data_IF_433655057528
#
_entry.id   IF_433655057528
#
_cell.length_a   1.000
_cell.length_b   1.000
_cell.length_c   1.000
_cell.angle_alpha   90.00
_cell.angle_beta   90.00
_cell.angle_gamma   90.00
#
_symmetry.space_group_name_H-M   'P 1'
#
loop_
_entity.id
_entity.type
_entity.pdbx_description
1 polymer ?
#
# COMPACT_ATOMS: atom_id res chain seq x y z
N UNK A 1 -14.37 -12.91 9.69
CA UNK A 1 -13.11 -11.78 9.41
C UNK A 1 -12.11 -12.81 9.69
N UNK A 2 -11.34 -13.27 8.49
CA UNK A 2 -9.84 -14.03 8.52
C UNK A 2 -8.99 -12.96 8.95
N UNK A 3 -7.78 -13.91 9.28
CA UNK A 3 -6.62 -13.11 10.19
C UNK A 3 -5.78 -13.98 9.37
N UNK A 4 -4.56 -13.54 9.95
CA UNK A 4 -2.88 -13.48 9.10
C UNK A 4 -2.05 -13.66 10.55
N UNK A 5 -1.41 -14.69 10.45
CA UNK A 5 -0.25 -14.71 11.49
C UNK A 5 0.75 -14.18 11.02
N UNK A 6 1.41 -12.91 11.29
CA UNK A 6 2.71 -12.60 11.03
C UNK A 6 4.15 -13.43 11.97
N UNK A 7 4.47 -13.82 11.82
CA UNK A 7 5.98 -14.38 13.07
C UNK A 7 6.96 -13.80 12.63
N UNK A 8 7.71 -13.66 13.28
CA UNK A 8 9.12 -12.61 13.47
C UNK A 8 9.86 -14.32 13.21
N UNK A 9 10.73 -13.83 11.92
CA UNK A 9 11.57 -15.16 11.72
C UNK A 9 12.75 -15.80 13.38
N UNK A 10 12.61 -15.37 14.26
CA UNK A 10 12.96 -16.20 15.68
C UNK A 10 11.85 -16.72 16.07
N UNK A 11 10.36 -16.11 15.88
CA UNK A 11 9.38 -17.34 16.07
C UNK A 11 9.40 -17.04 17.45
N UNK A 12 9.29 -15.40 17.96
CA UNK A 12 9.35 -15.16 19.87
C UNK A 12 8.36 -14.70 19.68
N UNK A 13 7.77 -13.85 18.44
CA UNK A 13 6.82 -13.01 18.51
C UNK A 13 5.80 -13.25 17.35
N UNK A 14 4.46 -13.19 17.75
CA UNK A 14 3.21 -13.42 16.23
C UNK A 14 2.54 -12.64 17.00
N UNK A 15 2.24 -11.57 15.78
CA UNK A 15 1.04 -10.29 15.17
C UNK A 15 -0.08 -11.07 14.60
N UNK A 16 -1.03 -11.00 14.92
CA UNK A 16 -2.43 -11.69 14.49
C UNK A 16 -3.04 -10.18 13.46
N UNK A 17 -2.90 -10.48 12.44
CA UNK A 17 -4.02 -8.88 11.71
C UNK A 17 -4.73 -9.35 11.15
N UNK A 18 -5.90 -8.57 10.87
CA UNK A 18 -6.85 -9.10 10.19
C UNK A 18 -6.41 -9.71 8.17
N UNK A 19 -6.65 -10.42 7.61
CA UNK A 19 -6.17 -10.79 6.01
C UNK A 19 -7.01 -9.32 5.50
N UNK A 20 -5.53 -8.49 5.07
CA UNK A 20 -5.76 -7.61 4.43
C UNK A 20 -5.58 -8.10 2.95
N UNK A 21 -6.15 -7.48 1.68
CA UNK A 21 -6.09 -8.00 0.03
C UNK A 21 -4.59 -7.44 -0.35
N UNK A 22 -4.74 -8.02 -1.47
CA UNK A 22 -3.84 -7.67 -1.98
C UNK A 22 -2.85 -6.21 -2.20
N UNK A 23 -1.74 -5.72 -1.92
CA UNK A 23 -0.92 -4.33 -1.87
C UNK A 23 -1.37 -3.24 -3.36
N UNK A 24 -1.41 -2.32 -2.77
CA UNK A 24 -1.52 -1.25 -4.56
C UNK A 24 -0.44 -1.70 -5.86
N UNK A 25 0.65 -1.90 -5.38
CA UNK A 25 1.88 -2.23 -5.86
C UNK A 25 1.44 -3.33 -7.05
N UNK A 26 1.54 -4.67 -6.01
CA UNK A 26 0.44 -5.50 -6.61
C UNK A 26 -0.16 -5.52 -7.79
N UNK A 27 -1.32 -4.98 -7.13
CA UNK A 27 -2.81 -4.92 -7.91
C UNK A 27 -2.65 -4.21 -8.95
N UNK A 28 -1.43 -2.98 -8.97
CA UNK A 28 -0.73 -2.53 -10.30
C UNK A 28 -0.28 -3.03 -11.16
N UNK A 29 0.72 -4.13 -11.26
CA UNK A 29 1.82 -5.37 -11.67
C UNK A 29 0.96 -6.09 -12.41
N UNK A 30 -0.50 -6.59 -12.17
CA UNK A 30 -1.65 -7.36 -12.36
C UNK A 30 -2.52 -6.81 -13.91
N UNK A 31 -2.58 -4.64 -13.94
CA UNK A 31 -3.04 -4.52 -14.99
C UNK A 31 -2.49 -4.53 -16.46
N UNK A 32 -3.02 -4.36 -17.55
CA UNK A 32 -2.37 -4.68 -18.50
C UNK A 32 -1.29 -3.54 -19.02
N UNK A 33 -2.03 -2.59 -18.27
CA UNK A 33 -1.29 -0.76 -18.17
C UNK A 33 -0.48 -0.92 -17.43
N UNK A 34 0.02 -1.51 -16.51
CA UNK A 34 1.00 -1.30 -15.09
C UNK A 34 0.64 -0.09 -14.39
N UNK A 35 -0.28 0.84 -14.71
CA UNK A 35 -0.24 1.77 -13.83
C UNK A 35 -1.56 2.42 -13.50
N UNK A 36 -2.68 3.11 -12.85
CA UNK A 36 -3.70 3.75 -12.83
C UNK A 36 -3.87 5.00 -12.93
N UNK A 37 -4.83 4.84 -13.55
CA UNK A 37 -5.51 6.38 -14.22
C UNK A 37 -5.73 6.81 -13.11
N UNK A 38 -6.06 8.68 -13.71
CA UNK A 38 -6.03 9.62 -13.22
C UNK A 38 -7.31 9.75 -12.13
N UNK A 39 -8.65 9.26 -12.34
CA UNK A 39 -9.44 8.74 -11.19
C UNK A 39 -9.26 7.91 -10.11
N UNK A 40 -8.41 6.99 -10.84
CA UNK A 40 -7.98 6.28 -9.39
C UNK A 40 -7.02 6.29 -8.86
N UNK A 41 -6.11 7.23 -9.08
CA UNK A 41 -5.20 8.13 -8.43
C UNK A 41 -5.26 8.92 -7.58
N UNK A 42 -6.74 9.51 -8.20
CA UNK A 42 -7.57 10.88 -6.96
C UNK A 42 -8.10 9.72 -6.23
N UNK A 43 -8.74 9.07 -5.93
CA UNK A 43 -9.57 8.10 -5.04
C UNK A 43 -8.22 7.49 -4.54
N UNK A 44 -7.12 6.89 -4.68
CA UNK A 44 -6.18 6.33 -3.54
C UNK A 44 -5.43 7.95 -3.24
N UNK A 45 -5.53 9.06 -3.49
CA UNK A 45 -4.99 9.68 -2.57
C UNK A 45 -6.04 10.58 -1.56
N UNK A 46 -7.25 10.78 -2.11
CA UNK A 46 -8.32 11.57 -1.00
C UNK A 46 -7.94 9.81 0.06
N UNK A 47 -8.00 8.43 -0.32
CA UNK A 47 -8.10 7.83 1.23
C UNK A 47 -7.31 7.69 1.91
N UNK A 48 -5.88 7.93 1.11
CA UNK A 48 -4.75 8.22 1.74
C UNK A 48 -4.47 9.56 2.47
N UNK A 49 -4.90 10.50 2.13
CA UNK A 49 -5.05 11.35 2.81
C UNK A 49 -5.78 11.81 4.49
N UNK A 50 -6.93 11.07 4.15
CA UNK A 50 -7.93 10.88 5.11
C UNK A 50 -7.74 10.24 5.86
N UNK A 51 -6.54 9.10 6.08
CA UNK A 51 -6.53 8.18 6.84
C UNK A 51 -4.51 9.03 7.64
N UNK A 52 -4.04 9.46 6.78
CA UNK A 52 -2.34 10.71 7.19
C UNK A 52 -3.06 11.23 8.11
N UNK A 53 -4.92 12.00 7.92
CA UNK A 53 -5.14 12.89 9.07
C UNK A 53 -5.84 12.47 10.30
N UNK A 54 -5.88 11.47 10.72
CA UNK A 54 -6.83 10.47 11.70
C UNK A 54 -5.92 9.74 12.36
N UNK A 55 -4.50 9.62 11.99
CA UNK A 55 -3.70 8.96 12.83
C UNK A 55 -1.97 9.34 12.30
N UNK A 56 -1.09 9.89 13.22
CA UNK A 56 0.30 10.56 13.06
C UNK A 56 0.98 8.85 12.53
N UNK A 57 1.26 8.67 11.13
CA UNK A 57 1.23 7.47 10.49
C UNK A 57 2.54 6.76 9.90
N UNK A 58 2.75 5.73 10.86
CA UNK A 58 3.80 4.79 10.37
C UNK A 58 3.43 3.93 9.52
N UNK A 59 1.93 3.64 9.58
CA UNK A 59 1.46 3.24 8.06
C UNK A 59 1.29 3.45 6.93
N UNK A 60 1.75 4.55 6.38
CA UNK A 60 2.47 4.70 4.34
C UNK A 60 3.38 3.33 4.36
N UNK A 61 4.27 3.21 5.38
CA UNK A 61 5.38 2.25 5.39
C UNK A 61 5.23 1.44 6.04
N UNK A 62 3.73 0.62 6.19
CA UNK A 62 3.07 -0.62 6.71
C UNK A 62 2.85 -1.08 5.15
N UNK A 63 2.10 -0.65 4.60
CA UNK A 63 1.52 -0.88 2.87
C UNK A 63 2.73 -1.14 2.11
N UNK A 64 3.83 -0.31 1.99
CA UNK A 64 5.10 -0.78 1.43
C UNK A 64 6.16 -1.23 2.00
N UNK A 65 6.47 -1.68 3.28
CA UNK A 65 7.36 -2.18 4.00
C UNK A 65 7.90 -3.76 3.86
N UNK A 66 8.58 -3.79 3.64
CA UNK A 66 9.88 -5.65 3.53
C UNK A 66 9.53 -5.75 5.08
N UNK A 67 9.37 -6.76 5.28
CA UNK A 67 9.20 -7.60 6.63
C UNK A 67 10.51 -7.71 7.56
N UNK A 68 11.71 -6.40 7.09
CA UNK A 68 12.87 -6.91 7.87
C UNK A 68 13.28 -5.21 8.38
N UNK A 69 12.68 -4.69 9.12
CA UNK A 69 12.88 -3.51 9.88
C UNK A 69 13.38 -3.44 11.74
N UNK A 70 14.61 -2.86 11.30
CA UNK A 70 15.38 -2.92 12.99
C UNK A 70 16.01 -2.15 13.25
N UNK A 71 15.09 -1.64 14.51
CA UNK A 71 15.42 -0.08 15.67
C UNK A 71 16.38 -0.38 16.68
N UNK A 72 17.40 -0.04 16.37
CA UNK A 72 18.41 0.22 17.21
C UNK A 72 18.30 1.74 17.74
N UNK A 73 17.29 2.17 18.45
CA UNK A 73 17.63 3.45 18.99
C UNK A 73 18.74 4.00 20.14
N UNK A 74 19.55 4.96 19.46
CA UNK A 74 20.81 4.97 20.77
C UNK A 74 20.17 6.55 20.63
N UNK A 75 20.32 6.83 21.97
CA UNK A 75 19.65 7.72 22.51
C UNK A 75 20.17 9.35 22.41
N UNK A 76 22.10 9.30 21.84
CA UNK A 76 22.54 10.31 21.26
C UNK A 76 22.55 10.94 20.05
N UNK A 77 22.36 10.23 19.16
CA UNK A 77 22.47 9.90 17.61
C UNK A 77 21.34 10.28 17.07
N UNK A 78 21.46 11.53 15.86
CA UNK A 78 20.44 11.27 14.80
C UNK A 78 20.01 9.77 14.55
N UNK A 79 18.81 9.42 14.16
CA UNK A 79 18.15 8.06 13.95
C UNK A 79 18.84 7.95 12.91
N UNK A 80 19.97 6.67 12.46
CA UNK A 80 20.04 6.58 11.22
C UNK A 80 19.09 5.54 10.95
N UNK A 81 18.13 6.06 9.91
CA UNK A 81 16.72 5.15 9.40
C UNK A 81 17.83 4.60 8.63
N UNK A 82 17.94 3.03 8.19
CA UNK A 82 18.57 2.08 7.25
C UNK A 82 16.89 2.08 6.51
N UNK A 83 17.33 2.60 5.34
CA UNK A 83 16.16 2.40 4.61
C UNK A 83 16.62 1.26 3.72
N UNK A 84 15.61 0.25 3.71
CA UNK A 84 16.03 -0.72 2.31
C UNK A 84 16.08 -0.07 1.02
N UNK A 85 16.33 -0.43 -0.33
CA UNK A 85 16.51 -0.07 -1.56
C UNK A 85 14.83 0.14 -2.17
N UNK A 86 14.02 -0.86 -1.80
CA UNK A 86 12.65 -0.69 -1.89
C UNK A 86 11.69 0.36 -1.26
N UNK A 87 11.78 0.98 -0.28
CA UNK A 87 11.42 1.85 0.42
C UNK A 87 12.41 3.12 0.37
N UNK A 88 13.26 3.38 -0.54
CA UNK A 88 13.66 4.75 -1.26
C UNK A 88 13.45 5.51 -1.47
N UNK A 89 12.51 4.87 -2.64
CA UNK A 89 12.09 5.28 -4.28
C UNK A 89 10.97 6.29 -3.55
N UNK A 90 9.70 5.72 -2.25
CA UNK A 90 9.34 6.55 -1.45
C UNK A 90 9.56 7.84 -0.45
N UNK A 91 10.82 7.42 -0.15
CA UNK A 91 11.20 8.16 1.03
C UNK A 91 11.49 9.72 0.73
N UNK A 92 11.23 10.48 1.28
CA UNK A 92 10.99 12.27 1.45
C UNK A 92 12.77 12.47 1.22
N UNK A 93 13.11 13.64 0.91
CA UNK A 93 14.29 14.16 0.81
C UNK A 93 14.88 14.45 1.92
N UNK A 94 14.81 14.50 3.09
CA UNK A 94 14.75 14.47 4.44
C UNK A 94 14.85 13.31 5.16
N UNK A 95 14.46 12.54 4.67
CA UNK A 95 14.18 11.28 5.00
C UNK A 95 16.00 10.43 4.59
N UNK A 96 15.93 10.71 3.14
CA UNK A 96 17.19 9.92 2.36
C UNK A 96 18.85 11.04 3.11
N UNK A 97 18.20 12.21 3.33
CA UNK A 97 19.62 13.13 4.49
C UNK A 97 19.79 12.37 5.76
N UNK A 98 18.45 11.94 6.78
CA UNK A 98 18.73 11.27 7.61
C UNK A 98 18.07 12.60 8.54
N UNK A 99 17.17 13.33 8.50
CA UNK A 99 16.69 14.76 9.12
C UNK A 99 15.86 13.90 9.87
N UNK A 100 15.20 14.38 10.72
CA UNK A 100 14.15 14.52 11.84
C UNK A 100 12.65 14.40 10.84
N UNK A 101 12.11 13.51 10.62
CA UNK A 101 10.72 13.29 10.14
C UNK A 101 9.45 13.62 10.77
N UNK A 102 8.88 14.63 9.86
CA UNK A 102 7.96 15.49 9.96
C UNK A 102 6.25 14.49 8.81
N UNK A 103 5.34 15.57 9.73
CA UNK A 103 4.27 15.34 8.42
C UNK A 103 4.23 16.05 7.34
N UNK A 104 5.09 17.01 6.80
CA UNK A 104 5.54 17.13 5.34
C UNK A 104 6.21 15.56 4.89
N UNK A 105 7.24 15.13 5.25
CA UNK A 105 7.42 13.89 4.93
C UNK A 105 6.79 12.66 4.41
N UNK A 106 5.66 12.73 5.04
CA UNK A 106 4.97 11.59 4.59
C UNK A 106 3.86 12.36 3.61
N UNK A 107 3.70 13.32 3.53
CA UNK A 107 2.60 13.89 2.50
C UNK A 107 3.98 13.61 0.77
N UNK A 108 5.03 13.99 0.79
CA UNK A 108 5.94 13.81 -0.27
C UNK A 108 6.47 12.32 -0.43
N UNK A 109 6.26 11.12 0.75
CA UNK A 109 6.17 10.28 0.52
C UNK A 109 5.27 9.82 -0.67
N UNK A 110 3.77 10.46 -0.08
CA UNK A 110 2.78 10.04 -1.13
C UNK A 110 2.67 10.69 -2.26
N UNK A 111 3.47 11.91 -2.72
CA UNK A 111 3.50 12.04 -3.76
C UNK A 111 4.64 11.42 -4.54
N UNK A 112 5.02 11.00 -3.75
CA UNK A 112 6.59 10.09 -4.83
C UNK A 112 5.50 8.65 -5.08
N UNK A 113 4.71 7.86 -4.35
CA UNK A 113 3.67 6.94 -4.26
C UNK A 113 2.76 6.98 -5.33
N UNK A 114 2.35 8.33 -5.40
CA UNK A 114 1.26 8.46 -6.42
C UNK A 114 1.94 8.55 -7.63
N UNK A 115 2.69 9.25 -8.09
CA UNK A 115 3.74 9.21 -9.27
C UNK A 115 4.14 7.70 -9.79
N UNK A 116 4.25 7.05 -8.73
CA UNK A 116 4.94 5.79 -9.41
C UNK A 116 3.78 4.47 -9.90
N UNK A 117 2.69 4.89 -9.04
CA UNK A 117 1.26 4.23 -9.13
C UNK A 117 0.43 4.63 -10.29
N UNK A 118 0.82 6.35 -11.11
CA UNK A 118 0.43 6.72 -12.04
C UNK A 118 1.41 6.28 -13.47
N UNK A 119 2.48 5.28 -13.22
CA UNK A 119 3.14 4.61 -14.17
C UNK A 119 4.44 5.28 -14.50
N UNK A 120 4.88 6.95 -13.80
CA UNK A 120 5.93 7.58 -14.07
C UNK A 120 6.91 6.87 -13.48
N UNK A 121 8.11 7.24 -14.44
CA UNK A 121 9.31 7.11 -13.14
C UNK A 121 10.04 8.52 -12.83
N UNK A 122 10.58 8.36 -11.56
CA UNK A 122 10.97 9.58 -11.25
C UNK A 122 12.41 10.53 -11.24
N UNK A 123 12.72 9.74 -12.93
CA UNK A 123 13.62 9.94 -13.39
C UNK A 123 13.07 11.29 -14.60
N UNK A 124 12.12 10.56 -15.12
CA UNK A 124 10.94 11.41 -16.33
C UNK A 124 10.51 12.70 -15.64
N UNK A 125 10.46 12.89 -14.60
CA UNK A 125 10.21 14.05 -13.97
C UNK A 125 11.14 15.33 -13.06
N UNK A 126 12.28 14.55 -13.62
CA UNK A 126 13.62 15.41 -12.78
C UNK A 126 13.89 16.10 -13.45
N UNK A 127 14.49 16.89 -13.28
CA UNK A 127 15.54 18.26 -14.41
C UNK A 127 16.84 17.48 -14.69
N UNK A 128 17.35 16.79 -15.92
CA UNK A 128 18.23 15.84 -16.22
C UNK A 128 19.59 17.10 -15.94
N UNK A 129 19.21 18.61 -16.49
CA UNK A 129 20.04 19.83 -16.30
C UNK A 129 20.86 19.87 -15.27
N UNK A 130 19.96 19.62 -14.06
CA UNK A 130 20.37 19.70 -12.81
C UNK A 130 20.98 18.95 -12.07
N UNK A 131 20.80 17.30 -12.22
CA UNK A 131 20.88 16.17 -12.10
C UNK A 131 22.59 15.91 -12.63
N UNK A 132 22.61 15.94 -13.77
CA UNK A 132 23.87 16.70 -14.43
C UNK A 132 25.44 17.09 -13.84
N UNK A 133 24.60 18.44 -13.27
CA UNK A 133 25.77 19.15 -12.92
C UNK A 133 25.95 19.06 -11.36
N UNK A 134 25.08 18.19 -10.66
CA UNK A 134 25.64 17.84 -9.24
C UNK A 134 26.29 16.94 -9.17
N UNK A 135 25.92 15.81 -10.36
CA UNK A 135 26.54 14.52 -10.72
C UNK A 135 28.33 14.88 -10.50
N UNK A 136 28.17 15.85 -11.09
CA UNK A 136 29.86 16.86 -12.00
C UNK A 136 30.50 17.18 -10.66
N UNK A 137 29.84 17.77 -9.45
CA UNK A 137 30.45 18.53 -8.52
C UNK A 137 30.68 17.87 -6.89
N UNK A 138 30.01 16.22 -7.10
CA UNK A 138 30.35 15.80 -5.94
C UNK A 138 30.41 13.94 -5.88
N UNK A 139 30.87 13.27 -6.70
CA UNK A 139 31.43 12.04 -6.65
C UNK A 139 32.38 11.73 -7.33
N UNK A 140 33.53 12.18 -6.57
CA UNK A 140 35.17 11.74 -6.69
C UNK A 140 35.05 10.18 -5.72
N UNK A 141 34.46 9.57 -5.38
CA UNK A 141 35.19 8.70 -4.47
C UNK A 141 33.92 7.16 -5.08
N UNK A 142 34.94 5.78 -4.04
CA UNK A 142 34.59 4.76 -3.83
C UNK A 142 33.72 4.78 -3.04
N UNK A 143 32.56 4.84 -3.07
CA UNK A 143 31.80 4.27 -2.04
C UNK A 143 30.59 2.49 -2.56
N UNK A 144 30.03 2.09 -1.41
CA UNK A 144 29.49 1.13 -1.46
C UNK A 144 28.05 1.07 -2.26
N UNK A 145 27.70 0.14 -3.00
CA UNK A 145 26.57 0.21 -3.80
C UNK A 145 25.24 0.67 -3.20
N UNK A 146 24.82 0.25 -2.53
CA UNK A 146 23.81 0.03 -1.59
C UNK A 146 23.64 2.21 -0.98
N UNK A 147 24.84 2.93 -0.79
CA UNK A 147 24.90 3.90 -0.73
C UNK A 147 24.72 5.10 -2.00
N UNK A 148 25.26 4.23 -2.97
CA UNK A 148 25.23 4.93 -4.54
C UNK A 148 23.50 4.70 -4.81
N UNK A 149 22.96 3.81 -4.48
CA UNK A 149 21.64 4.08 -4.92
C UNK A 149 20.92 4.96 -4.10
N UNK A 150 21.11 5.15 -2.64
CA UNK A 150 20.31 6.04 -1.74
C UNK A 150 20.79 7.64 -2.47
N UNK A 151 22.04 7.56 -3.19
CA UNK A 151 22.42 8.75 -3.54
C UNK A 151 21.76 9.05 -4.76
N UNK A 152 21.76 8.33 -5.26
CA UNK A 152 20.92 8.23 -6.77
C UNK A 152 19.61 8.59 -6.81
N UNK A 153 18.77 8.53 -5.74
CA UNK A 153 17.47 8.98 -5.85
C UNK A 153 17.21 10.23 -4.98
N UNK A 154 18.31 10.22 -4.37
CA UNK A 154 18.65 11.93 -3.28
C UNK A 154 18.84 12.70 -4.69
N UNK A 155 19.47 12.81 -5.05
CA UNK A 155 19.91 13.51 -6.32
C UNK A 155 18.74 13.68 -7.38
N UNK A 156 18.06 12.72 -8.19
CA UNK A 156 16.41 12.76 -8.60
C UNK A 156 15.41 13.44 -8.02
N UNK A 157 15.23 13.45 -6.54
CA UNK A 157 14.31 13.70 -5.68
C UNK A 157 14.86 15.46 -5.98
N UNK A 158 15.57 15.60 -5.39
CA UNK A 158 16.07 16.97 -5.20
C UNK A 158 16.32 17.96 -6.04
N UNK A 159 16.09 17.58 -7.79
CA UNK A 159 16.12 17.54 -9.25
C UNK A 159 14.69 17.97 -9.71
N UNK A 160 13.74 17.17 -8.71
CA UNK A 160 12.21 17.86 -9.47
C UNK A 160 12.31 19.28 -9.02
N UNK A 161 11.63 19.88 -10.23
CA UNK A 161 10.95 21.18 -9.68
C UNK A 161 10.04 21.23 -10.29
N UNK A 162 9.08 22.19 -10.33
CA UNK A 162 8.20 22.87 -11.11
C UNK A 162 8.28 22.86 -12.21
N UNK A 163 8.87 23.52 -13.27
CA UNK A 163 9.20 23.51 -14.03
C UNK A 163 9.06 22.06 -15.02
N UNK A 164 10.39 21.54 -14.26
CA UNK A 164 10.13 19.68 -14.73
C UNK A 164 9.02 19.15 -14.78
N UNK A 165 8.30 19.19 -13.83
CA UNK A 165 6.87 18.67 -13.92
C UNK A 165 5.76 19.11 -14.62
N UNK A 166 5.63 20.09 -15.06
CA UNK A 166 4.94 20.90 -16.23
C UNK A 166 4.97 20.60 -17.25
N UNK A 167 6.83 19.93 -17.46
CA UNK A 167 7.47 19.00 -19.07
C UNK A 167 6.85 17.63 -18.82
N UNK A 168 6.55 17.34 -18.00
CA UNK A 168 6.47 15.61 -17.50
C UNK A 168 5.28 15.43 -17.88
N UNK A 169 4.21 15.73 -18.62
CA UNK A 169 2.81 15.46 -18.29
C UNK A 169 1.93 14.77 -17.62
N UNK A 170 2.74 15.21 -16.08
CA UNK A 170 2.07 14.56 -14.50
C UNK A 170 0.68 15.41 -15.06
N UNK A 171 0.03 14.67 -13.88
CA UNK A 171 -1.47 15.09 -13.74
C UNK A 171 -1.46 16.38 -13.32
N UNK A 172 -2.14 17.29 -13.51
CA UNK A 172 -1.68 18.54 -13.09
C UNK A 172 -2.06 18.61 -11.60
N UNK A 173 -2.75 17.50 -10.77
CA UNK A 173 -3.55 17.61 -9.04
C UNK A 173 -2.22 17.21 -8.65
N UNK A 174 -0.93 16.26 -9.49
CA UNK A 174 -0.19 15.75 -8.64
C UNK A 174 1.01 17.04 -8.67
N UNK A 175 1.00 17.98 -9.27
CA UNK A 175 1.75 19.27 -9.33
C UNK A 175 1.30 20.66 -8.34
N UNK A 176 0.08 20.34 -8.38
CA UNK A 176 -0.36 21.33 -7.02
C UNK A 176 0.10 20.70 -5.88
N UNK A 177 -0.23 19.24 -5.87
CA UNK A 177 0.43 18.46 -4.59
C UNK A 177 1.76 19.25 -4.19
N UNK A 178 2.43 18.64 -4.97
CA UNK A 178 4.15 19.19 -4.85
C UNK A 178 4.21 20.38 -4.88
N UNK A 179 3.54 21.48 -5.13
CA UNK A 179 3.65 23.06 -4.60
C UNK A 179 3.07 23.04 -3.34
N UNK A 180 2.16 22.30 -2.57
CA UNK A 180 1.60 22.46 -1.39
C UNK A 180 2.81 21.91 -0.71
N UNK A 181 3.62 20.53 -0.68
CA UNK A 181 4.26 20.20 -0.37
C UNK A 181 6.21 21.12 0.26
N UNK A 182 6.29 22.11 -1.41
CA UNK A 182 7.33 22.85 -1.28
C UNK A 182 7.35 24.08 -0.16
N UNK A 183 5.91 24.41 0.10
CA UNK A 183 5.63 25.77 1.13
C UNK A 183 5.77 25.35 2.31
N UNK A 184 5.42 24.40 2.81
CA UNK A 184 5.86 23.51 4.42
C UNK A 184 6.92 23.24 4.43
N UNK A 185 6.83 24.24 5.78
CA UNK A 185 7.57 23.87 6.83
C UNK A 185 7.85 22.06 7.51
N UNK A 186 8.92 22.02 8.38
CA UNK A 186 8.86 20.85 9.11
C UNK A 186 7.64 20.70 10.26
N UNK A 187 7.50 22.08 10.95
CA UNK A 187 6.55 22.09 12.26
C UNK A 187 5.10 22.18 11.47
N UNK A 188 4.92 22.46 10.26
CA UNK A 188 3.60 22.93 9.21
C UNK A 188 2.73 21.80 9.64
N UNK A 189 1.51 22.36 9.94
CA UNK A 189 0.44 21.03 9.82
C UNK A 189 -0.22 21.43 8.22
N UNK A 190 -0.26 20.02 7.98
CA UNK A 190 -0.87 19.88 5.92
C UNK A 190 -2.36 20.05 5.91
N UNK A 191 -2.20 20.85 5.05
CA UNK A 191 -4.09 21.33 4.64
C UNK A 191 -4.58 20.24 4.27
N UNK A 192 -4.91 19.33 5.08
CA UNK A 192 -6.04 18.04 4.52
C UNK A 192 -7.14 18.35 3.42
N UNK A 193 -7.74 19.40 3.84
CA UNK A 193 -8.91 19.53 3.47
C UNK A 193 -8.59 19.86 1.65
N UNK A 194 -7.96 20.95 1.83
CA UNK A 194 -6.86 21.40 0.80
C UNK A 194 -6.61 20.39 -0.37
N UNK A 195 -5.75 19.21 0.09
CA UNK A 195 -5.36 17.86 -0.22
C UNK A 195 -6.56 17.16 -0.88
N UNK A 196 -7.62 16.77 0.10
CA UNK A 196 -8.89 16.10 -0.68
C UNK A 196 -9.78 17.04 -1.66
N UNK A 197 -10.03 18.18 -1.18
CA UNK A 197 -10.55 19.18 -2.18
C UNK A 197 -9.86 19.28 -3.64
N UNK A 198 -8.53 19.01 -3.71
CA UNK A 198 -7.64 18.99 -4.86
C UNK A 198 -8.00 18.47 -5.81
N UNK A 199 -7.68 16.67 -4.93
CA UNK A 199 -8.09 15.39 -5.68
C UNK A 199 -9.28 15.10 -5.87
N UNK A 200 -10.37 15.41 -5.00
CA UNK A 200 -12.05 15.53 -5.51
C UNK A 200 -12.21 16.79 -7.12
N UNK A 201 -11.82 17.78 -7.36
CA UNK A 201 -12.07 18.15 -8.17
C UNK A 201 -11.67 17.44 -9.69
N UNK A 202 -10.79 15.74 -9.56
CA UNK A 202 -10.94 15.20 -10.98
C UNK A 202 -11.64 14.29 -10.85
N UNK A 203 -12.80 14.03 -9.79
CA UNK A 203 -13.95 12.90 -9.48
C UNK A 203 -15.14 13.87 -10.08
N UNK A 204 -16.20 12.99 -10.96
CA UNK A 204 -17.82 13.81 -11.55
C UNK A 204 -18.32 12.77 -10.11
N UNK A 205 -19.48 13.69 -9.89
CA UNK A 205 -20.24 13.49 -8.77
C UNK A 205 -20.66 11.93 -8.93
N UNK A 206 -20.79 11.30 -9.71
CA UNK A 206 -20.91 9.58 -9.57
C UNK A 206 -20.02 8.98 -9.08
N UNK A 207 -18.90 9.34 -9.28
CA UNK A 207 -17.87 8.66 -8.58
C UNK A 207 -17.31 8.53 -6.98
N UNK A 208 -17.70 7.58 -6.28
CA UNK A 208 -17.52 7.18 -5.13
C UNK A 208 -15.88 6.84 -4.83
N UNK A 209 -15.22 7.79 -3.79
CA UNK A 209 -13.78 7.98 -3.55
C UNK A 209 -13.71 6.52 -2.64
N UNK A 210 -14.63 5.76 -1.98
CA UNK A 210 -14.50 4.61 -1.08
C UNK A 210 -14.76 3.48 -2.04
N UNK A 211 -14.88 3.60 -3.32
CA UNK A 211 -14.51 2.73 -4.47
C UNK A 211 -13.33 2.79 -4.80
N UNK A 212 -12.43 2.46 -4.38
CA UNK A 212 -10.65 3.32 -4.84
C UNK A 212 -10.43 1.99 -6.04
N UNK A 213 -10.54 0.92 -5.81
CA UNK A 213 -10.55 0.19 -7.18
C UNK A 213 -11.81 -0.93 -7.10
N UNK A 214 -12.84 -0.41 -8.03
CA UNK A 214 -13.39 -1.34 -8.68
C UNK A 214 -12.44 -2.57 -9.12
N UNK A 215 -12.22 -3.92 -8.86
CA UNK A 215 -11.27 -4.56 -9.29
C UNK A 215 -11.78 -5.57 -10.59
N UNK A 216 -12.16 -5.02 -11.48
CA UNK A 216 -13.37 -5.48 -13.06
C UNK A 216 -11.84 -6.61 -13.13
N UNK A 217 -10.66 -6.49 -12.42
CA UNK A 217 -9.67 -7.48 -12.65
C UNK A 217 -10.44 -8.86 -12.41
N UNK A 218 -11.05 -8.80 -11.65
CA UNK A 218 -11.57 -10.19 -10.63
C UNK A 218 -12.78 -10.51 -11.31
N UNK A 219 -13.58 -9.05 -11.91
CA UNK A 219 -15.03 -9.96 -12.15
C UNK A 219 -15.24 -11.34 -13.27
N UNK A 220 -13.78 -11.23 -14.38
CA UNK A 220 -14.31 -11.81 -15.07
C UNK A 220 -13.36 -13.47 -14.70
N UNK A 221 -12.15 -13.15 -13.61
CA UNK A 221 -11.23 -14.02 -13.25
C UNK A 221 -12.16 -15.02 -12.53
N UNK A 222 -12.32 -16.23 -13.14
CA UNK A 222 -12.58 -17.44 -12.86
C UNK A 222 -12.56 -17.85 -10.97
N UNK A 223 -11.19 -18.32 -11.01
CA UNK A 223 -10.86 -18.28 -9.50
C UNK A 223 -11.37 -17.18 -8.67
N UNK A 224 -10.94 -16.20 -8.83
CA UNK A 224 -12.05 -14.83 -8.28
C UNK A 224 -13.47 -15.38 -8.08
N UNK A 225 -13.96 -15.48 -9.08
CA UNK A 225 -15.48 -15.70 -9.02
C UNK A 225 -15.57 -17.03 -7.95
N UNK A 226 -14.88 -17.86 -7.94
CA UNK A 226 -14.92 -19.12 -7.09
C UNK A 226 -14.45 -18.89 -6.18
N UNK A 227 -13.41 -18.19 -5.36
CA UNK A 227 -13.59 -17.77 -3.54
C UNK A 227 -14.51 -16.75 -3.47
N UNK A 228 -14.64 -15.99 -4.08
CA UNK A 228 -16.17 -14.89 -3.61
C UNK A 228 -17.35 -16.08 -3.83
N UNK A 229 -17.47 -16.63 -4.42
CA UNK A 229 -18.55 -17.69 -4.28
C UNK A 229 -18.46 -18.72 -2.45
N UNK A 230 -17.41 -19.19 -2.33
CA UNK A 230 -17.33 -19.97 -1.76
C UNK A 230 -17.28 -19.13 -0.30
N UNK A 231 -16.75 -17.72 -0.18
CA UNK A 231 -16.57 -16.94 0.83
C UNK A 231 -18.06 -16.64 0.99
N UNK A 232 -19.07 -16.26 0.03
CA UNK A 232 -20.17 -16.22 0.54
C UNK A 232 -20.78 -17.02 1.47
N UNK A 233 -20.52 -18.21 0.77
CA UNK A 233 -21.50 -19.26 1.47
C UNK A 233 -21.01 -19.82 2.85
N UNK A 234 -19.60 -19.38 2.99
CA UNK A 234 -19.00 -19.30 4.00
C UNK A 234 -19.56 -18.30 5.17
N UNK A 235 -19.57 -17.14 4.57
CA UNK A 235 -20.47 -16.22 5.43
C UNK A 235 -21.88 -16.32 6.04
N UNK A 236 -22.83 -16.51 4.83
CA UNK A 236 -24.05 -17.06 5.20
C UNK A 236 -23.83 -18.41 6.17
N UNK A 237 -23.65 -19.29 6.18
CA UNK A 237 -23.15 -20.55 7.11
C UNK A 237 -23.24 -20.07 8.21
N UNK A 238 -22.03 -18.95 8.44
CA UNK A 238 -21.74 -18.57 10.26
C UNK A 238 -22.37 -17.44 10.43
N UNK A 239 -23.66 -16.91 9.89
CA UNK A 239 -24.27 -15.91 10.11
C UNK A 239 -25.73 -16.84 10.46
N UNK A 240 -25.69 -18.03 10.04
CA UNK A 240 -27.08 -18.71 10.44
C UNK A 240 -26.26 -19.39 11.67
N UNK A 241 -25.31 -19.56 11.91
CA UNK A 241 -25.14 -20.24 13.27
C UNK A 241 -25.02 -19.11 14.09
N UNK A 242 -24.41 -18.21 13.77
CA UNK A 242 -24.75 -17.06 15.21
C UNK A 242 -26.37 -16.54 15.37
N UNK A 243 -27.37 -16.84 14.12
CA UNK A 243 -28.92 -16.78 14.62
C UNK A 243 -29.23 -17.68 15.14
N UNK A 244 -28.61 -19.20 15.24
CA UNK A 244 -29.51 -20.59 15.62
C UNK A 244 -29.02 -20.13 17.05
N UNK A 245 -27.43 -20.10 17.18
CA UNK A 245 -26.99 -20.02 18.74
C UNK A 245 -27.93 -18.76 19.53
N UNK A 246 -28.00 -17.58 18.54
CA UNK A 246 -28.70 -16.89 19.46
C UNK A 246 -30.35 -17.20 19.77
N UNK A 247 -31.13 -17.70 18.81
CA UNK A 247 -31.99 -18.59 19.28
C UNK A 247 -32.07 -19.95 20.26
N UNK A 248 -30.82 -20.33 20.04
CA UNK A 248 -30.45 -21.52 21.30
C UNK A 248 -30.52 -20.80 22.64
N UNK A 249 -30.15 -19.96 22.42
CA UNK A 249 -29.82 -18.90 23.78
C UNK A 249 -31.20 -18.66 24.42
N UNK A 250 -31.82 -17.69 23.69
CA UNK A 250 -33.35 -18.06 23.78
C UNK A 250 -34.68 -18.65 24.48
N UNK A 251 -33.91 -20.16 23.48
CA UNK A 251 -34.79 -21.45 24.06
C UNK A 251 -34.24 -21.46 25.13
N UNK A 252 -32.89 -22.02 25.64
CA UNK A 252 -32.24 -22.66 26.67
C UNK A 252 -32.81 -21.97 27.85
N UNK A 253 -32.83 -20.10 27.73
CA UNK A 253 -33.53 -19.53 28.96
C UNK A 253 -35.22 -20.53 29.28
N UNK A 254 -35.60 -20.96 28.82
CA UNK A 254 -36.85 -21.61 29.24
C UNK A 254 -36.95 -23.46 28.96
N UNK A 255 -35.77 -24.14 28.53
CA UNK A 255 -35.56 -25.11 28.74
C UNK A 255 -34.50 -26.04 28.68
N UNK A 256 -33.45 -26.32 30.09
CA UNK A 256 -32.72 -27.40 30.24
C UNK A 256 -32.73 -28.46 29.70
N UNK A 257 -32.45 -29.21 28.58
CA UNK A 257 -32.04 -30.17 27.72
C UNK A 257 -30.71 -30.57 27.03
N UNK A 258 -30.24 -31.41 27.18
CA UNK A 258 -28.91 -31.81 26.69
C UNK A 258 -28.99 -32.52 24.82
N UNK A 259 -28.75 -31.59 23.95
CA UNK A 259 -28.40 -32.04 22.84
C UNK A 259 -27.24 -32.07 21.97
N UNK A 260 -26.59 -33.51 21.48
CA UNK A 260 -25.61 -33.50 20.92
C UNK A 260 -25.28 -32.71 19.22
N UNK A 261 -24.50 -31.82 19.17
CA UNK A 261 -24.62 -31.74 17.03
C UNK A 261 -23.54 -32.70 16.54
N UNK A 262 -23.58 -33.51 16.30
CA UNK A 262 -22.43 -34.08 15.42
C UNK A 262 -22.17 -34.06 14.55
N UNK A 263 -23.33 -33.69 13.30
CA UNK A 263 -22.93 -33.83 11.84
C UNK A 263 -22.89 -32.81 11.36
N UNK A 264 -22.53 -31.40 11.43
CA UNK A 264 -22.32 -30.15 10.75
C UNK A 264 -20.91 -29.66 10.80
N UNK A 265 -19.79 -30.23 11.52
CA UNK A 265 -18.26 -30.38 11.32
C UNK A 265 -17.70 -30.87 10.24
N UNK A 266 -18.30 -31.80 9.24
CA UNK A 266 -17.77 -32.26 8.49
C UNK A 266 -18.10 -31.48 7.18
N UNK A 267 -19.21 -30.73 6.89
CA UNK A 267 -19.09 -29.60 5.44
C UNK A 267 -18.42 -28.42 5.78
N UNK A 268 -18.30 -27.63 7.22
CA UNK A 268 -17.40 -26.64 7.39
C UNK A 268 -15.78 -26.92 7.05
N UNK A 269 -15.71 -27.99 7.13
CA UNK A 269 -14.28 -28.56 7.46
C UNK A 269 -13.52 -28.71 5.97
N UNK A 270 -14.39 -29.42 4.80
CA UNK A 270 -14.62 -28.96 3.46
C UNK A 270 -14.26 -27.50 2.72
N UNK A 271 -15.49 -26.41 3.81
CA UNK A 271 -14.96 -25.28 2.85
C UNK A 271 -13.87 -24.73 2.84
N UNK A 272 -13.25 -24.66 4.52
CA UNK A 272 -11.93 -24.12 4.75
C UNK A 272 -10.58 -24.90 4.21
N UNK A 273 -11.29 -26.07 3.86
CA UNK A 273 -9.83 -26.63 3.13
C UNK A 273 -9.88 -26.44 1.67
N UNK A 274 -11.02 -25.98 1.12
CA UNK A 274 -10.99 -25.39 -0.19
C UNK A 274 -10.35 -23.83 -0.46
N UNK A 275 -10.91 -23.35 0.45
CA UNK A 275 -9.97 -22.12 0.84
C UNK A 275 -8.55 -21.74 1.19
N UNK A 276 -7.92 -22.63 1.51
CA UNK A 276 -6.44 -23.26 2.09
C UNK A 276 -5.69 -23.75 0.71
N UNK A 277 -6.53 -24.41 -0.56
CA UNK A 277 -6.02 -24.92 -1.54
C UNK A 277 -6.12 -23.62 -2.32
N UNK A 278 -6.89 -22.67 -2.70
CA UNK A 278 -7.27 -21.65 -3.25
C UNK A 278 -6.11 -20.48 -3.01
N UNK A 279 -6.09 -20.27 -1.82
CA UNK A 279 -4.44 -18.97 -1.38
C UNK A 279 -3.49 -20.25 -1.86
N UNK A 280 -3.16 -21.62 -1.84
CA UNK A 280 -1.82 -21.89 -2.28
C UNK A 280 -1.67 -21.89 -3.92
N UNK A 281 -2.95 -22.20 -4.06
CA UNK A 281 -3.45 -22.30 -6.14
C UNK A 281 -2.79 -20.59 -6.68
N UNK A 282 -3.07 -19.87 -5.77
CA UNK A 282 -3.78 -18.58 -6.74
C UNK A 282 -2.25 -17.73 -6.24
N UNK A 283 -1.60 -17.96 -5.36
CA UNK A 283 0.10 -17.67 -5.03
C UNK A 283 0.76 -17.87 -5.89
N UNK A 284 1.13 -19.55 -6.27
CA UNK A 284 1.71 -20.46 -7.01
C UNK A 284 1.42 -19.97 -8.25
N UNK A 285 0.12 -19.83 -8.79
CA UNK A 285 0.36 -19.04 -10.09
C UNK A 285 0.39 -17.72 -10.53
N UNK A 286 0.24 -16.73 -9.47
CA UNK A 286 0.62 -15.55 -9.74
C UNK A 286 2.34 -15.28 -10.31
N UNK A 287 3.23 -16.25 -9.20
CA UNK A 287 4.39 -16.20 -9.35
C UNK A 287 5.23 -17.08 -10.34
N UNK A 288 3.88 -18.20 -11.16
CA UNK A 288 4.38 -18.70 -12.41
C UNK A 288 3.59 -17.45 -13.50
N UNK A 289 2.90 -17.23 -13.84
CA UNK A 289 2.83 -16.07 -14.44
C UNK A 289 3.41 -14.49 -14.78
N UNK A 290 4.01 -13.86 -13.31
CA UNK A 290 4.43 -13.41 -13.36
C UNK A 290 6.23 -13.20 -13.91
N UNK A 291 6.97 -14.48 -13.48
CA UNK A 291 7.61 -15.75 -13.87
C UNK A 291 7.46 -15.63 -15.72
N UNK A 292 6.75 -16.06 -16.34
CA UNK A 292 6.65 -15.93 -17.96
C UNK A 292 6.34 -14.39 -18.68
N UNK A 293 6.07 -13.78 -17.60
CA UNK A 293 5.74 -12.16 -18.32
C UNK A 293 7.51 -11.80 -18.28
N UNK A 294 8.47 -12.22 -17.24
CA UNK A 294 9.39 -11.72 -17.12
C UNK A 294 10.29 -12.02 -17.66
N UNK A 295 10.25 -13.28 -18.34
CA UNK A 295 10.60 -14.13 -19.48
C UNK A 295 11.04 -13.74 -20.88
N UNK A 296 9.79 -13.02 -21.54
CA UNK A 296 9.33 -12.58 -22.67
C UNK A 296 9.72 -11.19 -22.60
N UNK A 297 10.29 -10.39 -21.91
CA UNK A 297 10.82 -9.02 -22.20
C UNK A 297 11.83 -8.99 -21.90
#
# INVERSE_FOLDING_TARGET
MEYRTITNLDDTQSLIVPLIGSNLDEIRYLRPSNFYGDIEISKIAIACVNNTNQQQLLALTIIFAPQNWNHKLQKDKPVTFILNTRTTIYASVNQLKGYTISRKDDIESLFYTLVVLSGYKLEQITDENQVNLVKKKKFEGTALESYQELMSYYLIKSCISEESLLKSNLPFTLILLWKHIQKMLYEDEPNYQYLITLFQSNLSALDDPDKIVEIDLFQEDQLWSFYHSIFEEYKQSRYVKNKARQESKLLQVNQEIDFEIAEENQTNQSIEEKLCIYDRSTKCSILQRNRQIAIQI
#
